data_IF_116567985086
#
_entry.id   IF_116567985086
#
_cell.length_a   1.000
_cell.length_b   1.000
_cell.length_c   1.000
_cell.angle_alpha   90.00
_cell.angle_beta   90.00
_cell.angle_gamma   90.00
#
_symmetry.space_group_name_H-M   'P 1'
#
loop_
_entity.id
_entity.type
_entity.pdbx_description
1 polymer ?
#
# COMPACT_ATOMS: atom_id res chain seq x y z
N UNK A 1 -3.30 -9.63 23.37
CA UNK A 1 -3.60 -9.53 21.89
C UNK A 1 -3.39 -10.84 21.59
N UNK A 2 -4.52 -11.33 20.44
CA UNK A 2 -4.44 -12.64 19.58
C UNK A 2 -3.71 -12.53 18.73
N UNK A 3 -2.82 -13.77 18.10
CA UNK A 3 -2.10 -13.77 17.05
C UNK A 3 -3.47 -14.10 15.49
N UNK A 4 -3.28 -13.26 14.83
CA UNK A 4 -4.12 -13.34 13.41
C UNK A 4 -4.00 -14.90 12.90
N UNK A 5 -4.92 -15.65 12.49
CA UNK A 5 -5.03 -16.78 11.97
C UNK A 5 -4.21 -16.78 10.36
N UNK A 6 -4.78 -15.53 9.82
CA UNK A 6 -4.19 -14.47 8.41
C UNK A 6 -4.35 -13.20 8.63
N UNK A 7 -3.16 -12.84 8.02
CA UNK A 7 -3.05 -11.19 7.67
C UNK A 7 -3.51 -10.12 7.04
N UNK A 8 -3.96 -11.25 5.76
CA UNK A 8 -4.67 -10.44 4.49
C UNK A 8 -6.19 -11.34 4.59
N UNK A 9 -6.87 -10.72 3.62
CA UNK A 9 -8.18 -11.12 2.95
C UNK A 9 -7.84 -11.18 1.63
N UNK A 10 -8.22 -11.63 0.61
CA UNK A 10 -8.50 -11.36 -0.73
C UNK A 10 -9.76 -11.95 -1.63
N UNK A 11 -10.26 -11.08 -1.77
CA UNK A 11 -11.36 -10.80 -2.66
C UNK A 11 -11.64 -10.90 -4.39
N UNK A 12 -12.07 -11.68 -4.52
CA UNK A 12 -11.58 -11.90 -6.23
C UNK A 12 -13.24 -10.81 -7.09
N UNK A 13 -12.43 -9.81 -7.43
CA UNK A 13 -13.47 -8.94 -7.97
C UNK A 13 -14.42 -9.43 -9.66
N UNK A 14 -13.30 -9.74 -10.12
CA UNK A 14 -13.20 -10.74 -11.75
C UNK A 14 -12.51 -11.29 -11.86
N UNK A 15 -11.65 -12.13 -13.41
CA UNK A 15 -11.23 -12.74 -13.94
C UNK A 15 -9.68 -12.11 -14.06
N UNK A 16 -9.52 -10.52 -13.71
CA UNK A 16 -8.20 -9.51 -13.87
C UNK A 16 -7.99 -8.93 -12.31
N UNK A 17 -9.31 -9.08 -11.54
CA UNK A 17 -8.97 -8.05 -10.67
C UNK A 17 -9.21 -8.69 -9.09
N UNK A 18 -8.49 -8.47 -8.55
CA UNK A 18 -8.52 -9.26 -7.16
C UNK A 18 -8.07 -8.28 -5.83
N UNK A 19 -8.73 -7.45 -5.50
CA UNK A 19 -8.84 -6.69 -4.09
C UNK A 19 -8.56 -6.98 -2.77
N UNK A 20 -7.17 -7.03 -1.99
CA UNK A 20 -6.53 -7.21 -0.96
C UNK A 20 -6.67 -5.99 -0.15
N UNK A 21 -7.29 -6.45 1.55
CA UNK A 21 -6.76 -5.46 2.33
C UNK A 21 -6.01 -6.42 3.56
N UNK A 22 -5.60 -5.78 4.84
CA UNK A 22 -5.11 -6.11 5.81
C UNK A 22 -6.74 -6.00 7.35
N UNK A 23 -7.44 -7.00 7.48
CA UNK A 23 -8.74 -6.94 7.84
C UNK A 23 -8.48 -6.58 9.72
N UNK A 24 -6.81 -6.84 10.03
CA UNK A 24 -6.93 -6.47 11.35
C UNK A 24 -6.08 -4.95 11.94
N UNK A 25 -6.35 -4.06 10.28
CA UNK A 25 -5.76 -2.99 10.41
C UNK A 25 -6.58 -1.85 10.60
N UNK A 26 -6.60 -0.66 11.42
CA UNK A 26 -8.09 -0.14 11.69
C UNK A 26 -8.03 0.70 10.81
N UNK A 27 -9.89 1.14 10.48
CA UNK A 27 -10.31 1.36 9.23
C UNK A 27 -9.56 3.27 8.66
N UNK A 28 -9.28 3.36 9.77
CA UNK A 28 -8.39 4.93 9.54
C UNK A 28 -7.07 5.25 8.04
N UNK A 29 -6.21 3.70 8.74
CA UNK A 29 -5.01 3.89 7.84
C UNK A 29 -5.15 1.74 7.07
N UNK A 30 -6.69 1.55 6.65
CA UNK A 30 -7.28 0.46 6.53
C UNK A 30 -6.90 0.33 4.97
N UNK A 31 -5.87 0.14 3.95
CA UNK A 31 -5.69 0.16 2.49
C UNK A 31 -5.96 -1.18 1.59
N UNK A 32 -7.26 -0.79 0.41
CA UNK A 32 -7.37 -1.94 -0.43
C UNK A 32 -6.20 -1.59 -1.60
N UNK A 33 -5.81 -2.82 -1.01
CA UNK A 33 -4.71 -3.20 -2.30
C UNK A 33 -4.99 -3.96 -3.42
N UNK A 34 -4.83 -3.35 -4.98
CA UNK A 34 -5.66 -4.16 -6.34
C UNK A 34 -4.51 -4.81 -7.18
N UNK A 35 -4.35 -6.05 -7.00
CA UNK A 35 -3.89 -7.22 -7.86
C UNK A 35 -4.90 -6.76 -9.29
N UNK A 36 -4.06 -6.61 -10.18
CA UNK A 36 -4.16 -6.11 -11.54
C UNK A 36 -4.19 -7.55 -12.67
N UNK A 37 -4.21 -8.31 -13.13
CA UNK A 37 -3.88 -9.27 -14.09
C UNK A 37 -3.91 -8.75 -15.56
N UNK A 38 -2.23 -8.76 -16.18
CA UNK A 38 -2.07 -8.59 -17.78
C UNK A 38 -1.93 -10.26 -18.17
N UNK A 39 -1.93 -9.99 -19.59
CA UNK A 39 -1.25 -11.08 -20.48
C UNK A 39 0.52 -11.57 -19.62
N UNK A 40 0.83 -10.45 -19.73
CA UNK A 40 2.49 -10.59 -20.01
C UNK A 40 3.12 -10.26 -18.54
N UNK A 41 2.68 -9.17 -17.78
CA UNK A 41 2.57 -8.68 -16.47
C UNK A 41 1.48 -8.36 -15.82
N UNK A 42 1.66 -8.64 -14.00
CA UNK A 42 0.88 -8.47 -13.32
C UNK A 42 1.40 -6.70 -12.38
N UNK A 43 0.09 -6.11 -12.42
CA UNK A 43 0.65 -4.97 -11.44
C UNK A 43 -0.63 -5.10 -10.20
N UNK A 44 0.42 -4.67 -9.11
CA UNK A 44 -0.07 -4.25 -7.89
C UNK A 44 -0.02 -3.13 -7.56
N UNK A 45 -1.52 -2.74 -7.52
CA UNK A 45 -1.63 -0.82 -6.99
C UNK A 45 -2.14 -1.04 -5.32
N UNK A 46 -0.89 -0.49 -4.78
CA UNK A 46 -0.77 -0.07 -3.02
C UNK A 46 0.16 -1.43 -2.35
N UNK A 47 0.55 -1.45 -1.41
CA UNK A 47 0.78 -2.12 -0.71
C UNK A 47 0.84 -2.79 0.69
N UNK A 48 -0.31 -1.74 0.68
CA UNK A 48 -0.77 -2.04 2.44
C UNK A 48 0.63 -1.53 3.69
N UNK A 49 0.00 -1.54 5.07
CA UNK A 49 0.63 -1.27 6.40
C UNK A 49 2.34 -1.66 6.21
N UNK A 50 2.70 -3.11 5.53
CA UNK A 50 3.87 -3.89 5.42
C UNK A 50 3.76 -4.56 6.94
N UNK A 51 3.14 -4.78 7.93
CA UNK A 51 3.10 -5.56 8.76
C UNK A 51 3.18 -6.97 8.57
N UNK A 52 2.22 -7.82 7.79
CA UNK A 52 2.60 -8.97 7.36
C UNK A 52 3.29 -9.21 5.93
N UNK A 53 3.82 -10.29 5.74
CA UNK A 53 4.32 -9.99 3.90
C UNK A 53 3.25 -10.49 3.21
N UNK A 54 3.22 -9.29 2.27
CA UNK A 54 2.12 -9.21 1.25
C UNK A 54 2.81 -9.88 -0.10
N UNK A 55 4.36 -10.28 -0.15
CA UNK A 55 4.36 -10.98 -1.48
C UNK A 55 4.01 -12.47 -0.97
N UNK A 56 4.23 -12.84 -0.09
CA UNK A 56 3.55 -14.80 0.59
C UNK A 56 2.04 -14.44 0.80
N UNK A 57 1.16 -13.85 0.59
CA UNK A 57 -0.11 -13.14 1.04
C UNK A 57 -0.44 -13.48 -0.80
N UNK A 58 0.00 -12.83 -1.70
CA UNK A 58 -0.07 -12.77 -3.34
C UNK A 58 0.91 -14.27 -3.79
N UNK A 59 1.19 -15.16 -3.39
CA UNK A 59 2.22 -16.14 -3.42
C UNK A 59 0.96 -17.22 -4.71
N UNK A 60 0.12 -17.32 -4.66
CA UNK A 60 -0.93 -18.21 -5.36
C UNK A 60 -1.44 -17.56 -6.26
N UNK A 61 -1.29 -16.13 -6.48
CA UNK A 61 -1.08 -15.37 -7.65
C UNK A 61 -0.29 -14.76 -8.61
N UNK A 62 1.36 -15.33 -8.08
CA UNK A 62 1.85 -14.51 -8.65
C UNK A 62 3.15 -15.99 -9.88
N UNK A 63 2.40 -15.56 -11.01
CA UNK A 63 2.97 -16.76 -12.02
C UNK A 63 3.44 -15.75 -13.14
N UNK A 64 3.57 -14.22 -12.89
CA UNK A 64 4.29 -13.54 -14.02
C UNK A 64 4.99 -12.86 -13.15
N UNK A 65 5.83 -11.75 -14.22
CA UNK A 65 6.46 -10.61 -13.47
C UNK A 65 5.68 -9.50 -12.73
N UNK A 66 6.03 -9.18 -11.49
CA UNK A 66 4.57 -8.04 -10.68
C UNK A 66 5.35 -6.86 -11.08
N UNK A 67 4.99 -5.98 -11.14
CA UNK A 67 5.04 -4.39 -10.96
C UNK A 67 4.21 -3.86 -9.72
N UNK A 68 5.06 -3.31 -8.74
CA UNK A 68 4.03 -2.68 -7.84
C UNK A 68 3.94 -0.76 -7.81
N UNK A 69 2.66 -0.47 -7.74
CA UNK A 69 3.20 1.12 -8.01
C UNK A 69 2.79 1.81 -6.68
N UNK A 70 2.95 2.51 -5.51
CA UNK A 70 2.22 3.27 -4.68
C UNK A 70 1.45 4.57 -5.76
N UNK A 71 0.17 4.74 -4.94
CA UNK A 71 -0.91 5.94 -5.05
C UNK A 71 0.27 7.05 -4.76
N UNK A 72 0.04 6.67 -3.68
CA UNK A 72 0.77 7.75 -2.75
C UNK A 72 1.78 6.98 -1.77
N UNK A 73 2.64 8.05 -0.74
CA UNK A 73 3.23 7.04 0.49
C UNK A 73 2.97 7.24 1.42
N UNK A 74 1.30 7.31 1.90
CA UNK A 74 1.34 7.18 3.36
C UNK A 74 1.36 5.66 3.69
N UNK A 75 1.77 5.60 5.19
CA UNK A 75 2.32 4.29 5.36
C UNK A 75 1.46 3.13 5.16
N UNK A 76 0.25 2.98 5.05
CA UNK A 76 -1.12 2.52 4.45
C UNK A 76 -0.81 2.08 3.40
N UNK A 77 -0.19 2.57 2.04
CA UNK A 77 -0.02 2.69 0.49
C UNK A 77 1.44 1.41 0.69
N UNK A 78 2.51 1.91 1.04
CA UNK A 78 3.67 1.63 0.74
C UNK A 78 4.60 0.88 1.70
N UNK A 79 3.98 0.34 2.73
CA UNK A 79 4.94 -0.65 3.37
C UNK A 79 5.55 -2.09 3.08
N UNK A 80 4.71 -2.93 2.33
CA UNK A 80 5.23 -4.00 1.63
C UNK A 80 5.89 -3.78 0.18
N UNK A 81 6.12 -2.83 -0.42
CA UNK A 81 6.89 -2.23 -1.22
C UNK A 81 8.13 -2.82 -1.46
N UNK A 82 8.96 -3.01 -0.18
CA UNK A 82 10.21 -3.02 -0.42
C UNK A 82 10.32 -4.70 -0.87
N UNK A 83 9.04 -5.75 -0.26
CA UNK A 83 9.17 -6.89 -0.97
C UNK A 83 8.97 -6.78 -2.16
N UNK A 84 9.35 -5.82 -2.97
CA UNK A 84 9.09 -6.32 -4.57
C UNK A 84 10.12 -5.91 -5.52
N UNK A 85 10.36 -6.42 -6.74
CA UNK A 85 11.73 -6.22 -7.47
C UNK A 85 11.26 -4.90 -8.48
N UNK A 86 10.16 -4.49 -8.63
CA UNK A 86 9.63 -3.23 -9.65
C UNK A 86 8.77 -2.77 -9.07
N UNK A 87 9.48 -1.25 -8.37
CA UNK A 87 8.55 -0.42 -7.69
C UNK A 87 8.48 1.18 -8.39
N UNK A 88 7.17 1.46 -8.46
CA UNK A 88 7.03 2.86 -9.24
C UNK A 88 6.42 3.20 -8.06
N UNK A 89 7.01 4.58 -8.13
CA UNK A 89 6.28 5.93 -7.11
C UNK A 89 6.44 6.97 -8.28
N UNK A 90 5.66 8.01 -7.64
CA UNK A 90 5.72 9.65 -8.09
C UNK A 90 6.96 10.34 -7.84
N UNK A 91 7.46 10.95 -8.79
CA UNK A 91 8.77 12.13 -8.26
C UNK A 91 8.96 12.44 -6.87
N UNK A 92 7.62 13.15 -6.53
CA UNK A 92 7.35 14.19 -5.26
C UNK A 92 7.78 13.27 -4.03
N UNK A 93 6.93 12.06 -4.49
CA UNK A 93 6.79 10.63 -3.00
C UNK A 93 8.01 9.95 -2.82
N UNK A 94 8.92 10.17 -3.73
CA UNK A 94 9.85 9.10 -3.88
C UNK A 94 11.04 9.30 -2.56
N UNK A 95 11.26 10.70 -1.89
CA UNK A 95 12.07 10.84 -0.55
C UNK A 95 11.35 10.02 0.53
N UNK A 96 9.95 10.00 0.48
CA UNK A 96 9.15 9.30 1.53
C UNK A 96 9.43 7.84 1.82
N UNK A 97 9.63 7.69 -0.19
CA UNK A 97 9.50 6.11 0.01
C UNK A 97 10.57 5.49 0.52
N UNK A 98 12.12 6.11 0.29
CA UNK A 98 12.78 5.58 0.53
C UNK A 98 13.14 5.91 2.28
N UNK A 99 12.57 6.81 2.66
CA UNK A 99 12.94 7.61 4.22
C UNK A 99 11.43 7.97 4.67
N UNK A 100 10.81 6.64 5.25
CA UNK A 100 9.77 6.83 5.86
C UNK A 100 9.67 7.11 7.59
N UNK A 101 8.56 7.19 7.91
CA UNK A 101 8.74 8.15 9.32
C UNK A 101 9.42 7.00 10.14
N UNK A 102 10.23 7.79 11.30
CA UNK A 102 10.64 7.05 11.75
C UNK A 102 10.43 6.89 13.27
N UNK A 103 8.88 7.06 13.61
CA UNK A 103 8.22 6.90 14.64
C UNK A 103 7.40 5.86 15.19
N UNK A 104 6.67 5.25 15.99
CA UNK A 104 5.83 3.79 16.09
C UNK A 104 4.45 3.94 15.28
N UNK A 105 4.48 3.60 14.38
CA UNK A 105 3.68 4.04 13.77
C UNK A 105 2.01 3.43 13.85
N UNK A 106 2.14 1.97 14.43
CA UNK A 106 1.43 1.71 14.83
C UNK A 106 0.45 1.77 15.93
N UNK A 107 1.72 3.10 16.62
CA UNK A 107 1.18 3.61 18.27
C UNK A 107 0.56 4.67 18.01
N UNK A 108 -0.49 5.11 17.64
CA UNK A 108 -1.59 6.96 17.82
C UNK A 108 -0.30 7.55 18.87
N UNK A 109 -0.29 7.11 20.37
CA UNK A 109 -0.05 8.08 21.29
C UNK A 109 1.55 8.36 21.13
N UNK A 110 2.21 8.19 20.33
CA UNK A 110 3.92 8.22 19.99
C UNK A 110 4.09 8.57 18.30
N UNK A 111 2.51 9.10 18.34
CA UNK A 111 2.76 10.09 16.88
C UNK A 111 3.37 11.74 16.83
N UNK A 112 4.12 12.02 15.80
CA UNK A 112 4.17 13.62 16.31
C UNK A 112 2.87 14.43 16.89
N UNK A 113 2.95 15.82 17.36
CA UNK A 113 1.69 16.58 18.08
C UNK A 113 1.36 16.82 16.98
N UNK A 114 -0.20 17.03 17.23
CA UNK A 114 -1.25 17.17 16.17
C UNK A 114 -1.59 16.08 14.93
N UNK A 115 -0.34 14.99 14.77
CA UNK A 115 -1.14 14.38 13.98
C UNK A 115 -2.45 13.58 13.74
N UNK A 116 -2.46 13.12 14.60
CA UNK A 116 -3.81 12.55 15.68
C UNK A 116 -5.00 13.20 15.29
N UNK A 117 -4.83 14.40 15.61
CA UNK A 117 -5.89 15.65 15.88
C UNK A 117 -6.32 15.89 14.39
N UNK A 118 -5.21 16.61 13.84
CA UNK A 118 -5.28 16.65 12.24
C UNK A 118 -6.62 15.37 11.51
N UNK A 119 -6.38 14.24 11.68
CA UNK A 119 -6.62 12.98 11.20
C UNK A 119 -8.24 12.83 11.80
N UNK A 120 -8.07 13.20 13.19
CA UNK A 120 -9.75 13.50 13.62
C UNK A 120 -10.44 14.27 13.24
N UNK A 121 -9.94 15.58 13.01
CA UNK A 121 -10.98 16.54 12.90
C UNK A 121 -11.83 15.88 11.09
N UNK A 122 -10.75 15.05 10.63
CA UNK A 122 -11.27 14.85 9.63
C UNK A 122 -12.90 13.69 9.18
N UNK A 123 -13.06 13.67 10.05
CA UNK A 123 -14.30 12.60 10.81
C UNK A 123 -13.87 10.91 11.18
N UNK A 124 -12.57 10.77 11.04
CA UNK A 124 -11.80 9.42 11.39
C UNK A 124 -11.57 9.18 13.01
N UNK A 125 -12.03 8.08 13.60
CA UNK A 125 -11.64 7.62 14.55
C UNK A 125 -10.46 6.98 14.83
N UNK A 126 -9.75 7.77 15.38
CA UNK A 126 -7.57 6.54 15.50
C UNK A 126 -7.29 6.31 16.87
N UNK A 127 -7.41 4.45 16.92
CA UNK A 127 -7.41 4.13 18.44
C UNK A 127 -6.18 4.68 18.89
N UNK A 128 -5.43 3.94 20.12
CA UNK A 128 -4.07 4.22 20.77
C UNK A 128 -3.27 3.30 19.71
N UNK A 129 -3.74 2.27 19.21
CA UNK A 129 -2.90 0.82 18.59
C UNK A 129 -4.16 0.34 17.39
N UNK A 130 -3.22 0.66 16.22
CA UNK A 130 -3.76 0.42 15.32
C UNK A 130 -4.23 -0.71 14.27
N UNK A 131 -3.63 -1.70 15.07
CA UNK A 131 -3.99 -3.02 14.69
C UNK A 131 -5.10 -3.58 16.03
N UNK A 132 -5.84 -5.14 15.74
CA UNK A 132 -6.30 -5.67 16.53
C UNK A 132 -6.36 -7.31 17.12
N UNK A 133 -4.62 -7.75 16.10
CA UNK A 133 -4.34 -8.68 16.31
C UNK A 133 -3.14 -8.43 15.65
N UNK A 134 -1.67 -9.45 16.31
CA UNK A 134 -0.38 -9.69 15.87
C UNK A 134 -0.73 -10.42 14.80
N UNK A 135 0.72 -10.48 13.84
CA UNK A 135 0.62 -11.00 12.63
C UNK A 135 1.69 -12.40 13.26
N UNK A 136 2.53 -12.35 14.15
CA UNK A 136 3.00 -13.51 14.95
C UNK A 136 3.84 -13.20 16.10
N UNK A 137 3.53 -14.43 16.97
CA UNK A 137 4.09 -14.57 17.75
C UNK A 137 5.56 -13.66 18.35
N UNK A 138 5.77 -12.75 19.52
CA UNK A 138 6.55 -12.10 19.45
C UNK A 138 6.71 -10.51 18.86
N UNK A 139 5.45 -10.23 17.80
CA UNK A 139 5.54 -8.96 16.96
C UNK A 139 5.32 -7.92 18.30
N UNK A 140 6.11 -6.73 17.98
CA UNK A 140 6.11 -5.72 19.25
C UNK A 140 5.71 -4.36 18.05
N UNK A 141 4.34 -3.81 17.77
CA UNK A 141 4.11 -2.52 17.67
C UNK A 141 4.73 -1.44 17.87
N UNK A 142 5.26 -1.59 18.75
CA UNK A 142 6.29 -0.28 19.75
C UNK A 142 7.77 -0.48 18.63
N UNK A 143 8.11 -1.16 18.21
CA UNK A 143 9.55 -1.09 17.21
C UNK A 143 9.23 -1.31 16.15
N UNK A 144 7.73 -1.87 15.73
CA UNK A 144 7.81 -1.36 13.87
C UNK A 144 7.97 -0.33 13.46
N UNK A 145 8.43 -0.19 12.31
CA UNK A 145 8.93 1.12 11.44
C UNK A 145 7.83 0.29 10.14
N UNK A 146 7.54 1.45 9.51
CA UNK A 146 7.53 1.35 7.63
C UNK A 146 9.02 0.96 7.42
N UNK A 147 8.94 0.13 6.46
CA UNK A 147 10.36 -0.47 5.72
C UNK A 147 10.48 0.68 4.86
N UNK A 148 11.60 1.17 4.34
CA UNK A 148 11.75 1.78 3.11
C UNK A 148 12.09 1.11 1.96
N UNK A 149 11.74 1.91 0.94
CA UNK A 149 11.60 1.38 -0.46
C UNK A 149 12.07 2.27 -1.32
N UNK A 150 13.88 1.88 -1.98
CA UNK A 150 13.96 2.51 -2.95
C UNK A 150 13.21 2.20 -3.98
N UNK A 151 12.80 3.17 -4.97
CA UNK A 151 11.95 3.13 -5.76
C UNK A 151 12.58 2.88 -7.08
N UNK A 152 11.85 1.74 -8.26
CA UNK A 152 12.54 1.44 -9.35
C UNK A 152 12.32 2.00 -10.49
N UNK A 153 11.64 2.73 -10.57
CA UNK A 153 11.19 3.52 -11.52
C UNK A 153 10.18 4.94 -10.92
N UNK A 154 10.79 6.08 -11.78
CA UNK A 154 9.61 7.22 -11.39
C UNK A 154 8.71 6.94 -12.33
N UNK A 155 7.41 7.53 -11.68
CA UNK A 155 6.19 7.50 -13.07
C UNK A 155 5.35 8.69 -12.35
N UNK A 156 5.03 9.84 -13.56
CA UNK A 156 4.68 11.24 -13.57
C UNK A 156 3.43 11.37 -14.66
N UNK A 157 2.52 12.38 -14.39
CA UNK A 157 1.44 12.19 -15.59
C UNK A 157 1.54 11.99 -17.18
N UNK A 158 0.71 10.98 -17.58
CA UNK A 158 0.99 10.54 -19.10
C UNK A 158 2.00 9.22 -19.33
N UNK A 159 2.37 8.50 -18.21
CA UNK A 159 3.13 7.72 -17.98
C UNK A 159 2.17 6.72 -17.86
N UNK A 160 2.20 5.13 -18.66
CA UNK A 160 1.98 4.10 -19.37
C UNK A 160 2.70 2.82 -18.12
N UNK A 161 1.58 2.45 -17.53
CA UNK A 161 1.97 0.93 -16.91
C UNK A 161 1.66 -0.50 -18.16
N UNK A 162 2.04 -0.70 -19.01
CA UNK A 162 1.73 -1.94 -20.06
C UNK A 162 1.85 -3.52 -19.44
N UNK A 163 0.66 -4.27 -19.17
CA UNK A 163 0.73 -5.16 -18.74
C UNK A 163 0.26 -6.46 -19.84
N UNK A 164 0.39 -5.69 -21.57
CA UNK A 164 0.42 -6.75 -22.25
C UNK A 164 -0.70 -6.91 -23.63
N UNK A 165 -2.26 -6.99 -22.87
CA UNK A 165 -3.16 -6.91 -23.47
C UNK A 165 -4.16 -6.05 -22.59
N UNK A 166 -3.60 -5.11 -21.47
CA UNK A 166 -3.88 -3.89 -21.39
C UNK A 166 -3.41 -2.65 -20.73
N UNK A 167 -3.20 -1.44 -20.75
CA UNK A 167 -1.88 -0.48 -20.25
C UNK A 167 -2.84 0.45 -19.45
N UNK A 168 -2.25 0.80 -18.56
CA UNK A 168 -3.04 1.59 -17.21
C UNK A 168 -2.17 3.23 -17.50
N UNK A 169 -2.73 3.95 -17.75
CA UNK A 169 -2.45 5.53 -17.64
C UNK A 169 -1.79 6.33 -16.34
N UNK A 170 -0.57 6.69 -16.00
CA UNK A 170 -0.38 7.98 -15.25
C UNK A 170 -1.51 8.90 -14.92
N UNK A 171 -2.32 9.49 -13.71
CA UNK A 171 -3.15 10.43 -13.85
C UNK A 171 -2.40 11.11 -12.51
N UNK A 172 -1.80 12.34 -12.59
CA UNK A 172 -1.06 12.97 -11.58
C UNK A 172 -2.49 13.84 -10.93
N UNK A 173 -2.60 13.22 -9.59
CA UNK A 173 -3.92 13.80 -8.63
C UNK A 173 -3.23 14.43 -7.45
N UNK A 174 -2.93 15.49 -7.52
CA UNK A 174 -2.29 16.29 -6.27
C UNK A 174 -3.52 16.63 -5.26
N UNK A 175 -3.71 16.71 -3.97
CA UNK A 175 -5.13 16.58 -3.39
C UNK A 175 -4.73 16.00 -1.78
N UNK A 176 -4.89 15.18 -1.39
CA UNK A 176 -4.80 14.45 -0.33
C UNK A 176 -3.05 14.31 -0.08
N UNK A 177 -1.59 13.57 -1.34
CA UNK A 177 -0.57 14.10 -1.22
C UNK A 177 -0.28 14.93 -2.30
N UNK A 178 0.73 15.61 -2.40
CA UNK A 178 1.22 16.12 -3.73
C UNK A 178 1.52 15.48 -4.52
N UNK A 179 1.83 14.62 -4.48
CA UNK A 179 2.21 13.30 -5.44
C UNK A 179 0.98 12.36 -5.70
N UNK A 180 0.06 12.44 -5.10
CA UNK A 180 -0.68 11.30 -5.40
C UNK A 180 -1.08 10.96 -6.64
N UNK A 181 -1.33 9.96 -7.49
CA UNK A 181 -1.76 9.33 -8.42
C UNK A 181 -2.53 8.39 -8.51
N UNK A 182 -3.36 8.33 -9.64
CA UNK A 182 -4.42 7.60 -10.23
C UNK A 182 -3.91 6.89 -11.36
N UNK A 183 -4.60 5.83 -11.56
CA UNK A 183 -4.24 4.89 -12.64
C UNK A 183 -5.62 4.72 -13.46
N UNK A 184 -5.68 4.97 -14.76
CA UNK A 184 -6.83 4.88 -15.75
C UNK A 184 -6.63 3.77 -16.76
N UNK A 185 -7.25 2.92 -17.39
CA UNK A 185 -7.72 2.28 -18.30
C UNK A 185 -8.15 2.78 -19.80
N UNK A 186 -7.56 3.34 -20.48
CA UNK A 186 -8.48 3.86 -21.85
C UNK A 186 -9.34 2.96 -22.13
N UNK A 187 -10.73 3.36 -22.36
CA UNK A 187 -11.81 1.65 -23.03
C UNK A 187 -12.33 1.48 -22.13
N UNK A 188 -12.08 1.14 -21.17
CA UNK A 188 -12.60 0.33 -20.12
C UNK A 188 -14.08 1.43 -19.52
N UNK A 189 -14.07 2.55 -19.98
CA UNK A 189 -15.22 3.34 -19.64
C UNK A 189 -15.24 4.33 -18.20
#
# INVERSE_FOLDING_TARGET
MKIADRWFELEKIDDRITRLWEPHVARVDQCNMWHVRGRDSDLLVDAGMGIGSLKQALSALLDKPLTVVATHTHMDHMGSLHEFDHRLVHPIEAEDARHPASFPVLCANHWPEGLRAAIECQGYEVPDLLIDAYPSAGFDPMAFRTPAAEPTRLVDEGDVVDLGDTALEVMHLPGHSPGSIGLWEPGSG
#
